data_IF_886977496897
#
_entry.id   IF_886977496897
#
_cell.length_a   1.000
_cell.length_b   1.000
_cell.length_c   1.000
_cell.angle_alpha   90.00
_cell.angle_beta   90.00
_cell.angle_gamma   90.00
#
_symmetry.space_group_name_H-M   'P 1'
#
loop_
_entity.id
_entity.type
_entity.pdbx_description
1 polymer ?
#
# COMPACT_ATOMS: atom_id res chain seq x y z
N UNK A 1 -5.93 -19.66 -17.81
CA UNK A 1 -4.60 -19.65 -17.64
C UNK A 1 -5.05 -17.82 -17.12
N UNK A 2 -5.51 -17.86 -15.99
CA UNK A 2 -5.60 -17.30 -15.17
C UNK A 2 -4.16 -16.16 -14.97
N UNK A 3 -4.10 -15.01 -15.39
CA UNK A 3 -2.51 -14.16 -15.53
C UNK A 3 -2.51 -13.67 -14.21
N UNK A 4 -2.43 -13.79 -12.56
CA UNK A 4 -2.22 -13.15 -11.76
C UNK A 4 -1.79 -13.77 -10.08
N UNK A 5 -0.68 -13.62 -10.01
CA UNK A 5 -0.37 -14.19 -8.74
C UNK A 5 -0.69 -13.30 -7.56
N UNK A 6 -0.55 -14.05 -6.45
CA UNK A 6 -0.63 -13.37 -5.34
C UNK A 6 0.63 -12.55 -4.48
N UNK A 7 0.57 -11.26 -4.12
CA UNK A 7 1.82 -10.59 -3.38
C UNK A 7 1.38 -9.78 -2.82
N UNK A 8 -0.21 -9.51 -2.47
CA UNK A 8 -0.52 -8.16 -1.56
C UNK A 8 0.47 -8.03 -0.34
N UNK A 9 0.00 -9.32 0.26
CA UNK A 9 0.48 -9.65 1.93
C UNK A 9 1.61 -9.73 2.19
N UNK A 10 2.49 -10.29 0.93
CA UNK A 10 4.42 -10.89 1.19
C UNK A 10 5.12 -9.81 0.86
N UNK A 11 4.70 -8.61 0.14
CA UNK A 11 5.43 -7.65 -0.58
C UNK A 11 6.12 -6.88 0.91
N UNK A 12 5.56 -6.66 1.57
CA UNK A 12 5.50 -5.64 2.78
C UNK A 12 7.09 -6.25 3.18
N UNK A 13 6.80 -7.86 3.73
CA UNK A 13 7.98 -8.57 4.04
C UNK A 13 9.22 -9.03 3.15
N UNK A 14 8.35 -9.26 2.07
CA UNK A 14 10.00 -9.70 1.13
C UNK A 14 10.81 -8.24 0.60
N UNK A 15 10.04 -7.37 0.30
CA UNK A 15 11.08 -5.71 0.15
C UNK A 15 11.71 -5.84 1.23
N UNK A 16 11.30 -5.85 3.14
CA UNK A 16 11.95 -5.61 4.24
C UNK A 16 13.36 -6.24 4.11
N UNK A 17 12.81 -7.49 3.86
CA UNK A 17 13.91 -8.82 4.29
C UNK A 17 15.00 -8.89 3.15
N UNK A 18 14.77 -9.05 1.62
CA UNK A 18 15.63 -8.90 0.84
C UNK A 18 16.26 -7.41 0.30
N UNK A 19 16.14 -6.26 1.24
CA UNK A 19 16.47 -4.88 0.41
C UNK A 19 16.94 -4.20 2.02
N UNK A 20 16.16 -4.38 2.89
CA UNK A 20 16.45 -3.76 4.28
C UNK A 20 17.78 -4.22 5.42
N UNK A 21 17.25 -6.00 5.63
CA UNK A 21 18.07 -6.58 6.08
C UNK A 21 19.64 -7.04 5.34
N UNK A 22 19.68 -7.01 4.15
CA UNK A 22 20.49 -6.89 3.20
C UNK A 22 21.50 -5.67 2.81
N UNK A 23 20.96 -4.89 3.76
CA UNK A 23 21.33 -3.14 3.60
C UNK A 23 21.59 -2.53 2.21
N UNK A 24 21.10 -2.98 1.19
CA UNK A 24 20.89 -2.29 0.22
C UNK A 24 20.01 -0.95 0.13
N UNK A 25 19.06 -0.89 1.21
CA UNK A 25 18.13 0.24 1.48
C UNK A 25 18.05 0.91 3.11
N UNK A 26 17.57 1.85 3.42
CA UNK A 26 17.97 2.66 5.03
C UNK A 26 16.18 1.61 5.01
N UNK A 27 15.46 1.74 6.26
CA UNK A 27 14.40 1.38 6.24
C UNK A 27 13.58 2.91 6.15
N UNK A 28 14.12 3.90 6.07
CA UNK A 28 13.58 5.49 5.54
C UNK A 28 12.77 5.03 4.15
N UNK A 29 13.86 4.70 3.23
CA UNK A 29 13.71 4.38 2.16
C UNK A 29 12.43 2.59 1.88
N UNK A 30 12.84 2.14 2.47
CA UNK A 30 11.63 0.98 2.72
C UNK A 30 10.31 2.05 3.46
N UNK A 31 9.65 2.69 3.84
CA UNK A 31 8.59 3.95 3.93
C UNK A 31 8.13 4.48 3.13
N UNK A 32 9.50 5.01 2.44
CA UNK A 32 9.53 5.85 1.29
C UNK A 32 8.92 5.22 -0.10
N UNK A 33 9.57 4.14 -0.44
CA UNK A 33 8.72 3.10 -1.69
C UNK A 33 7.73 2.17 -1.23
N UNK A 34 7.19 2.00 -0.24
CA UNK A 34 6.12 1.34 -0.31
C UNK A 34 5.17 2.37 0.51
N UNK A 35 4.99 3.01 0.64
CA UNK A 35 3.71 4.16 1.16
C UNK A 35 4.15 5.55 0.81
N UNK A 36 5.37 6.44 0.93
CA UNK A 36 5.05 7.81 0.70
C UNK A 36 5.14 8.17 -0.70
N UNK A 37 5.63 7.50 -1.61
CA UNK A 37 5.98 7.64 -3.18
C UNK A 37 4.81 7.48 -3.56
N UNK A 38 4.53 6.08 -3.65
CA UNK A 38 3.03 5.77 -4.34
C UNK A 38 1.93 7.26 -3.65
N UNK A 39 1.77 7.18 -1.91
CA UNK A 39 0.87 8.54 -2.04
C UNK A 39 1.03 9.84 -2.43
N UNK A 40 2.34 10.08 -2.88
CA UNK A 40 2.75 11.19 -3.90
C UNK A 40 2.04 11.52 -4.76
N UNK A 41 2.68 9.63 -5.79
CA UNK A 41 2.72 9.98 -7.15
C UNK A 41 0.61 10.09 -7.69
N UNK A 42 0.51 9.31 -6.74
CA UNK A 42 -1.42 9.36 -7.07
C UNK A 42 -2.00 10.92 -5.98
N UNK A 43 -1.21 11.58 -5.97
CA UNK A 43 -1.86 12.43 -5.04
C UNK A 43 -2.33 12.48 -3.91
N UNK A 44 -2.61 11.79 -3.20
CA UNK A 44 -3.24 12.00 -1.74
C UNK A 44 -2.09 11.79 -0.71
N UNK A 45 -0.30 12.69 -0.64
CA UNK A 45 -0.01 12.46 0.09
C UNK A 45 -0.54 13.96 0.58
N UNK A 46 -0.50 14.51 2.35
CA UNK A 46 -0.14 13.78 3.00
C UNK A 46 -1.37 12.97 3.83
N UNK A 47 -2.56 12.52 3.41
CA UNK A 47 -3.54 12.09 3.45
C UNK A 47 -3.13 10.31 4.16
N UNK A 48 -2.42 10.21 2.95
CA UNK A 48 -1.86 8.53 2.93
C UNK A 48 -0.28 9.01 2.71
N UNK A 49 0.32 7.80 3.32
CA UNK A 49 1.54 7.69 3.52
C UNK A 49 2.48 8.55 3.75
N UNK A 50 2.01 9.18 5.16
CA UNK A 50 2.16 9.69 6.56
C UNK A 50 1.66 9.61 7.69
N UNK A 51 3.07 9.63 8.54
CA UNK A 51 2.29 9.50 9.92
C UNK A 51 2.87 11.14 10.84
N UNK A 52 1.36 11.79 10.37
CA UNK A 52 1.56 13.34 10.45
C UNK A 52 -0.38 13.41 11.03
N UNK A 53 -0.53 14.93 12.01
CA UNK A 53 -1.33 14.69 12.37
C UNK A 53 -2.67 15.30 11.21
N UNK A 54 -3.27 14.78 11.07
CA UNK A 54 -4.32 14.80 10.30
C UNK A 54 -4.36 13.88 8.96
N UNK A 55 -3.08 12.81 8.82
CA UNK A 55 -3.62 11.78 8.18
C UNK A 55 -4.04 10.77 8.07
N UNK A 56 -4.87 10.16 7.78
CA UNK A 56 -5.39 8.77 7.73
C UNK A 56 -4.90 8.04 8.67
N UNK A 57 -4.94 6.96 9.81
CA UNK A 57 -4.16 5.61 10.33
C UNK A 57 -3.73 4.62 9.73
N UNK A 58 -3.36 4.88 8.82
CA UNK A 58 -3.03 3.32 7.75
C UNK A 58 -1.92 3.21 8.29
N UNK A 59 -1.38 2.46 9.03
CA UNK A 59 -0.42 2.38 10.03
C UNK A 59 0.09 0.71 9.99
N UNK A 60 1.42 0.20 10.12
CA UNK A 60 1.81 -1.25 9.94
C UNK A 60 2.51 -0.81 11.43
N UNK A 61 2.87 -2.27 12.35
CA UNK A 61 3.53 -1.98 13.58
C UNK A 61 4.52 -3.73 12.87
N UNK A 62 6.27 -2.93 12.44
CA UNK A 62 7.09 -3.61 11.93
C UNK A 62 8.20 -4.29 12.83
N UNK A 63 8.52 -5.47 13.11
CA UNK A 63 9.23 -6.30 13.95
C UNK A 63 10.79 -6.55 13.36
N UNK A 64 11.41 -5.45 13.01
CA UNK A 64 12.43 -6.49 12.75
C UNK A 64 13.66 -7.03 12.76
N UNK A 65 13.45 -8.06 14.57
CA UNK A 65 13.90 -8.82 14.46
C UNK A 65 13.02 -10.09 14.54
N UNK A 66 11.65 -10.02 14.19
CA UNK A 66 10.62 -11.21 14.07
C UNK A 66 10.84 -11.63 12.96
N UNK A 67 11.31 -13.11 12.79
CA UNK A 67 11.35 -13.86 11.67
C UNK A 67 9.41 -14.12 10.97
N UNK A 68 9.85 -14.63 9.93
CA UNK A 68 8.24 -15.45 8.89
C UNK A 68 8.59 -16.10 8.05
N UNK A 69 7.73 -17.07 8.08
CA UNK A 69 7.94 -17.86 7.03
C UNK A 69 6.60 -17.50 6.01
N UNK A 70 6.67 -17.56 4.52
CA UNK A 70 5.65 -17.69 3.33
C UNK A 70 4.89 -19.10 3.28
N UNK A 71 3.78 -19.26 3.55
CA UNK A 71 3.30 -21.05 3.03
C UNK A 71 1.42 -20.72 2.91
N UNK A 72 1.25 -21.26 1.95
CA UNK A 72 -0.07 -20.90 1.73
C UNK A 72 -1.48 -21.41 2.55
N UNK A 73 -0.74 -22.24 3.14
CA UNK A 73 -1.53 -22.71 4.72
C UNK A 73 -2.07 -21.39 5.51
N UNK A 74 -0.66 -20.46 5.35
CA UNK A 74 -1.07 -19.48 6.49
C UNK A 74 -1.15 -17.92 6.06
N UNK A 75 -1.75 -17.74 4.63
CA UNK A 75 -1.95 -16.96 4.03
C UNK A 75 -3.13 -16.76 4.02
N UNK A 76 -3.81 -15.17 3.65
CA UNK A 76 -5.33 -14.49 4.18
C UNK A 76 -6.21 -14.77 2.54
N UNK A 77 -4.97 -14.69 1.39
CA UNK A 77 -5.57 -14.92 0.02
C UNK A 77 -6.67 -16.52 -0.03
N UNK A 78 -7.17 -16.02 -0.88
CA UNK A 78 -8.46 -17.34 -1.47
C UNK A 78 -7.65 -18.42 -2.45
N UNK A 79 -6.62 -18.16 -2.54
CA UNK A 79 -5.85 -19.10 -3.40
C UNK A 79 -4.84 -19.92 -3.31
N UNK A 80 -4.85 -21.50 -3.35
CA UNK A 80 -4.10 -21.93 -2.37
C UNK A 80 -2.75 -22.18 -3.14
N UNK A 81 -2.14 -21.23 -4.17
CA UNK A 81 -0.94 -21.25 -4.37
C UNK A 81 -0.16 -20.11 -4.01
N UNK A 82 0.94 -20.20 -3.59
CA UNK A 82 1.78 -18.96 -3.26
C UNK A 82 3.56 -19.40 -4.27
N UNK A 83 4.02 -18.21 -4.55
CA UNK A 83 4.92 -18.11 -5.46
C UNK A 83 5.99 -18.54 -4.90
N UNK A 84 6.15 -17.41 -3.36
CA UNK A 84 7.27 -17.68 -2.72
C UNK A 84 6.82 -18.53 -1.44
N UNK A 85 6.60 -19.97 -1.47
CA UNK A 85 5.92 -20.72 -0.55
C UNK A 85 7.53 -21.43 -0.43
N UNK A 86 7.66 -21.43 1.12
CA UNK A 86 8.67 -21.83 1.85
C UNK A 86 9.73 -20.55 2.46
N UNK A 87 9.67 -19.12 1.59
CA UNK A 87 10.82 -18.50 1.54
C UNK A 87 10.88 -18.05 3.40
N UNK A 88 11.41 -17.69 4.05
CA UNK A 88 12.23 -17.62 5.19
C UNK A 88 12.80 -16.45 5.48
N UNK A 89 12.52 -15.43 6.21
CA UNK A 89 12.86 -13.74 6.24
C UNK A 89 13.03 -13.28 7.37
N UNK A 90 13.74 -12.39 8.08
CA UNK A 90 12.95 -11.02 8.53
C UNK A 90 12.48 -10.06 8.42
N UNK A 91 11.71 -9.45 9.86
CA UNK A 91 10.89 -8.33 9.58
C UNK A 91 9.33 -8.46 9.20
N UNK A 92 8.75 -9.51 10.50
CA UNK A 92 7.35 -9.35 10.26
C UNK A 92 6.53 -8.08 10.08
N UNK A 93 5.55 -8.26 9.79
CA UNK A 93 4.51 -6.85 10.15
C UNK A 93 3.63 -7.88 11.27
N UNK A 94 3.69 -7.58 12.25
CA UNK A 94 2.73 -7.62 13.19
C UNK A 94 1.35 -7.29 13.57
N UNK A 95 1.14 -6.10 13.27
CA UNK A 95 0.03 -5.41 13.18
C UNK A 95 -0.34 -4.31 12.18
N UNK A 96 -1.47 -3.97 11.72
CA UNK A 96 -1.87 -3.31 10.96
C UNK A 96 -3.25 -2.42 11.38
N UNK A 97 -2.93 -1.43 11.58
CA UNK A 97 -4.15 -0.16 12.00
C UNK A 97 -4.90 0.15 10.55
N UNK A 98 -6.00 0.26 10.30
CA UNK A 98 -6.54 1.28 9.09
C UNK A 98 -7.42 2.09 10.31
N UNK A 99 -8.15 3.38 9.35
CA UNK A 99 -9.03 4.14 9.83
C UNK A 99 -10.23 3.40 10.00
N UNK A 100 -10.54 3.08 11.08
CA UNK A 100 -12.15 2.24 11.90
C UNK A 100 -11.27 0.69 12.06
N UNK A 101 -10.84 0.08 11.70
CA UNK A 101 -10.21 -1.36 12.28
C UNK A 101 -8.91 -1.66 12.60
N UNK A 102 -8.73 -2.78 13.27
CA UNK A 102 -7.38 -3.22 13.86
C UNK A 102 -7.54 -4.55 13.67
N UNK A 103 -5.98 -5.13 12.57
CA UNK A 103 -5.61 -6.29 12.82
C UNK A 103 -4.77 -6.53 13.91
N UNK A 104 -4.23 -7.72 14.70
CA UNK A 104 -3.88 -7.98 15.45
C UNK A 104 -3.37 -9.43 15.87
N UNK A 105 -2.01 -9.87 15.51
CA UNK A 105 -1.67 -11.31 15.56
C UNK A 105 -2.33 -11.52 14.67
N UNK A 106 -2.03 -11.53 13.65
CA UNK A 106 -2.55 -12.51 12.32
C UNK A 106 -4.12 -12.87 12.60
N UNK A 107 -4.56 -12.24 12.84
CA UNK A 107 -6.50 -12.24 13.28
C UNK A 107 -7.01 -10.98 12.67
N UNK A 108 -7.18 -11.29 11.01
CA UNK A 108 -8.13 -9.90 10.12
C UNK A 108 -9.65 -9.74 11.27
N UNK A 109 -9.54 -8.77 11.92
CA UNK A 109 -10.62 -8.00 12.34
C UNK A 109 -11.12 -7.01 11.37
N UNK A 110 -11.77 -7.36 10.25
CA UNK A 110 -12.22 -6.41 9.03
C UNK A 110 -14.08 -6.66 9.14
N UNK A 111 -14.69 -5.50 8.81
CA UNK A 111 -16.18 -5.15 8.50
C UNK A 111 -15.94 -4.97 7.00
N UNK A 112 -16.70 -6.03 6.53
CA UNK A 112 -16.78 -6.17 4.85
C UNK A 112 -17.84 -5.11 4.74
N UNK A 113 -16.63 -3.35 3.54
CA UNK A 113 -17.10 -2.74 3.44
C UNK A 113 -16.97 -1.60 4.01
N UNK A 114 -16.09 -1.39 5.00
CA UNK A 114 -14.89 -0.21 5.41
C UNK A 114 -14.46 0.48 4.85
N UNK A 115 -13.74 0.35 3.57
CA UNK A 115 -13.05 0.84 2.59
C UNK A 115 -13.70 1.80 1.55
N UNK A 116 -13.01 2.91 2.17
CA UNK A 116 -14.14 3.84 1.27
C UNK A 116 -12.90 4.57 0.07
N UNK A 117 -13.72 4.47 -0.67
CA UNK A 117 -13.06 5.45 -2.32
C UNK A 117 -12.48 6.53 -1.58
N UNK A 118 -10.70 6.81 -2.53
CA UNK A 118 -10.31 7.90 -2.27
C UNK A 118 -9.95 8.86 -3.60
N UNK A 119 -10.56 9.70 -4.01
CA UNK A 119 -10.26 10.46 -5.03
C UNK A 119 -9.30 10.99 -5.21
N UNK A 120 -8.52 11.19 -6.56
CA UNK A 120 -6.97 11.33 -6.46
C UNK A 120 -7.19 12.70 -7.84
N UNK A 121 -6.75 13.44 -6.95
CA UNK A 121 -6.77 14.71 -7.56
C UNK A 121 -6.09 14.59 -9.00
N UNK A 122 -6.49 15.12 -10.25
CA UNK A 122 -5.51 15.02 -11.38
C UNK A 122 -4.25 16.27 -11.28
N UNK A 123 -3.42 16.36 -11.69
CA UNK A 123 -1.87 17.41 -11.60
C UNK A 123 -1.54 16.97 -10.35
N UNK A 124 -1.00 15.86 -10.10
CA UNK A 124 0.04 15.25 -8.95
C UNK A 124 1.55 16.51 -9.50
N UNK A 125 1.88 16.06 -8.04
CA UNK A 125 3.59 17.25 -8.30
C UNK A 125 4.53 16.33 -9.39
N UNK A 126 4.02 15.13 -9.94
CA UNK A 126 5.05 14.91 -11.30
C UNK A 126 4.70 15.95 -12.55
N UNK A 127 3.64 16.22 -12.75
CA UNK A 127 3.35 17.04 -13.70
C UNK A 127 3.58 18.74 -13.89
N UNK A 128 4.70 19.14 -12.75
CA UNK A 128 5.35 20.24 -12.70
C UNK A 128 4.33 21.81 -12.46
N UNK A 129 3.38 21.74 -12.56
CA UNK A 129 2.55 22.53 -12.84
C UNK A 129 2.14 23.28 -11.99
N UNK A 130 2.17 24.49 -11.85
CA UNK A 130 1.64 25.43 -10.91
C UNK A 130 0.04 25.87 -10.69
N UNK A 131 -0.38 26.01 -9.71
CA UNK A 131 -1.83 25.50 -9.07
C UNK A 131 -2.96 25.95 -9.79
N UNK A 132 -2.30 27.29 -10.51
CA UNK A 132 -3.22 27.94 -11.53
C UNK A 132 -3.45 26.96 -13.02
N UNK A 133 -2.22 26.47 -13.30
CA UNK A 133 -2.57 25.71 -15.18
C UNK A 133 -3.57 24.23 -14.49
N UNK A 134 -3.10 23.66 -13.49
CA UNK A 134 -3.78 22.38 -12.77
C UNK A 134 -5.58 22.31 -13.03
N UNK A 135 -5.88 24.25 -12.19
CA UNK A 135 -7.68 24.57 -12.45
C UNK A 135 -7.69 24.51 -14.10
N UNK A 136 -6.85 24.95 -14.73
CA UNK A 136 -7.28 25.41 -16.25
C UNK A 136 -7.15 23.78 -17.11
N UNK A 137 -6.26 23.03 -16.88
CA UNK A 137 -6.55 21.89 -17.80
C UNK A 137 -7.55 20.78 -17.07
N UNK A 138 -8.15 21.00 -15.55
CA UNK A 138 -8.84 20.33 -15.10
C UNK A 138 -10.38 20.69 -15.74
N UNK A 139 -10.70 21.96 -16.13
CA UNK A 139 -11.73 22.70 -17.17
C UNK A 139 -11.61 22.23 -18.29
N UNK A 140 -10.97 22.12 -18.71
CA UNK A 140 -10.99 20.88 -19.91
C UNK A 140 -11.27 19.63 -20.06
N UNK A 141 -13.07 19.49 -20.01
CA UNK A 141 -13.70 18.27 -20.41
C UNK A 141 -12.69 17.22 -21.32
N UNK A 142 -12.65 16.43 -20.76
CA UNK A 142 -12.16 15.36 -21.67
C UNK A 142 -13.29 15.21 -22.51
N UNK A 143 -13.34 15.06 -23.77
CA UNK A 143 -14.48 14.53 -24.86
C UNK A 143 -15.06 12.96 -24.82
N UNK A 144 -15.60 12.60 -23.99
CA UNK A 144 -16.20 11.28 -23.51
C UNK A 144 -17.45 11.88 -22.50
N UNK A 145 -18.35 11.28 -23.70
CA UNK A 145 -19.78 11.26 -22.72
C UNK A 145 -19.92 9.53 -22.88
N UNK A 146 -20.05 9.37 -21.22
CA UNK A 146 -20.11 8.07 -20.73
C UNK A 146 -21.90 8.62 -21.23
N UNK A 147 -22.61 7.16 -21.90
CA UNK A 147 -24.11 7.29 -22.48
C UNK A 147 -24.22 6.41 -21.60
N UNK A 148 -25.64 6.93 -20.72
CA UNK A 148 -26.21 5.64 -19.71
C UNK A 148 -26.75 4.63 -20.57
N UNK A 149 -26.95 3.04 -20.16
CA UNK A 149 -27.55 2.63 -20.46
C UNK A 149 -27.88 1.27 -19.49
#
# INVERSE_FOLDING_TARGET
>A
METGNVGIEERMHLVWDTMVESGQIFATDYVRLTGTECARIFNIYPRKGAILAGSDADIIILNPNSSFEISSSSHHSRIDTNIYEGWRGKGKVEVTMLVEELSENDELKVVPGSGKYIEMPPFSYLFGIEKADARHLSSLRAPVKSSNS
#
